data_IF_111853933715
#
_entry.id   IF_111853933715
#
_cell.length_a   1.000
_cell.length_b   1.000
_cell.length_c   1.000
_cell.angle_alpha   90.00
_cell.angle_beta   90.00
_cell.angle_gamma   90.00
#
_symmetry.space_group_name_H-M   'P 1'
#
loop_
_entity.id
_entity.type
_entity.pdbx_description
1 polymer ?
#
# COMPACT_ATOMS: atom_id res chain seq x y z
N UNK A 1 53.62 -3.37 14.37
CA UNK A 1 52.47 -3.54 14.50
C UNK A 1 51.91 -2.82 16.13
N UNK A 2 51.31 -1.84 16.12
CA UNK A 2 51.17 -1.76 17.47
C UNK A 2 50.42 -2.50 18.25
N UNK A 3 49.81 -2.37 19.80
CA UNK A 3 48.90 -3.00 20.57
C UNK A 3 47.44 -2.73 19.56
N UNK A 4 47.41 -1.45 19.30
CA UNK A 4 46.35 -0.57 19.08
C UNK A 4 45.66 -1.43 17.29
N UNK A 5 46.63 -1.91 16.21
CA UNK A 5 46.40 -2.22 15.30
C UNK A 5 46.10 -3.65 15.73
N UNK A 6 46.28 -4.64 16.80
CA UNK A 6 45.82 -5.92 16.66
C UNK A 6 44.36 -5.88 17.41
N UNK A 7 43.93 -4.78 18.16
CA UNK A 7 42.68 -4.67 18.58
C UNK A 7 41.66 -4.38 17.33
N UNK A 8 41.83 -3.65 16.59
CA UNK A 8 41.02 -3.28 15.41
C UNK A 8 40.62 -4.73 14.32
N UNK A 9 42.18 -4.71 14.06
CA UNK A 9 41.61 -6.62 13.05
C UNK A 9 40.94 -7.21 13.99
N UNK A 10 40.91 -7.42 15.40
CA UNK A 10 40.24 -8.60 16.03
C UNK A 10 39.02 -7.76 16.07
N UNK A 11 38.92 -6.97 15.74
CA UNK A 11 37.10 -5.91 16.13
C UNK A 11 36.65 -6.80 14.27
N UNK A 12 37.19 -6.23 13.19
CA UNK A 12 37.11 -6.32 12.12
C UNK A 12 36.64 -7.14 11.84
N UNK A 13 37.56 -8.81 12.38
CA UNK A 13 37.02 -10.06 12.19
C UNK A 13 36.10 -10.51 12.79
N UNK A 14 35.95 -10.29 14.49
CA UNK A 14 34.81 -10.74 14.91
C UNK A 14 33.24 -10.54 14.09
N UNK A 15 33.33 -8.98 13.77
CA UNK A 15 32.16 -8.38 13.27
C UNK A 15 32.17 -8.65 11.72
N UNK A 16 33.08 -9.39 10.77
CA UNK A 16 32.88 -9.78 9.93
C UNK A 16 32.08 -11.60 9.70
N UNK A 17 32.75 -12.03 10.84
CA UNK A 17 32.09 -13.44 11.37
C UNK A 17 30.76 -13.29 11.68
N UNK A 18 30.30 -12.21 12.23
CA UNK A 18 29.09 -11.91 12.94
C UNK A 18 28.31 -11.26 11.53
N UNK A 19 28.86 -11.02 10.83
CA UNK A 19 27.89 -10.61 9.44
C UNK A 19 27.94 -11.86 8.27
N UNK A 20 29.24 -12.88 8.31
CA UNK A 20 29.00 -14.30 7.78
C UNK A 20 28.42 -15.13 8.70
N UNK A 21 27.84 -14.99 9.45
CA UNK A 21 27.06 -16.01 10.36
C UNK A 21 26.06 -16.46 9.24
N UNK A 22 25.14 -17.65 9.22
CA UNK A 22 24.00 -17.93 8.48
C UNK A 22 22.97 -17.59 9.45
N UNK A 23 23.08 -16.99 10.82
CA UNK A 23 22.14 -16.12 11.25
C UNK A 23 21.89 -14.88 10.39
N UNK A 24 22.83 -13.88 10.64
CA UNK A 24 22.66 -12.40 9.76
C UNK A 24 22.92 -12.85 8.44
N UNK A 25 22.59 -13.65 7.63
CA UNK A 25 22.21 -13.94 6.05
C UNK A 25 20.71 -14.00 6.23
N UNK A 26 20.50 -14.99 6.68
CA UNK A 26 19.10 -15.15 6.62
C UNK A 26 17.93 -13.87 7.42
N UNK A 27 18.82 -12.87 8.65
CA UNK A 27 18.29 -11.98 8.63
C UNK A 27 18.44 -11.26 7.17
N UNK A 28 18.90 -10.76 7.03
CA UNK A 28 19.41 -9.90 5.83
C UNK A 28 18.50 -10.36 4.46
N UNK A 29 18.67 -11.29 4.19
CA UNK A 29 17.45 -12.37 3.26
C UNK A 29 15.95 -11.73 3.74
N UNK A 30 15.44 -12.15 4.75
CA UNK A 30 14.37 -12.04 5.10
C UNK A 30 13.77 -10.30 5.30
N UNK A 31 15.00 -9.45 5.68
CA UNK A 31 14.94 -7.95 5.71
C UNK A 31 14.40 -7.60 3.82
N UNK A 32 15.37 -7.84 2.91
CA UNK A 32 15.46 -7.35 1.59
C UNK A 32 13.77 -8.10 0.94
N UNK A 33 13.18 -9.03 1.31
CA UNK A 33 12.18 -9.58 0.93
C UNK A 33 11.32 -9.08 1.46
N UNK A 34 11.31 -8.57 2.79
CA UNK A 34 10.03 -6.92 3.28
C UNK A 34 10.10 -5.99 2.65
N UNK A 35 11.11 -5.28 2.54
CA UNK A 35 11.68 -4.04 2.00
C UNK A 35 10.91 -4.26 0.28
N UNK A 36 11.38 -5.07 -0.29
CA UNK A 36 10.90 -5.50 -1.72
C UNK A 36 9.47 -5.28 -1.53
N UNK A 37 9.06 -6.19 -0.66
CA UNK A 37 7.66 -6.47 -0.78
C UNK A 37 6.48 -5.28 -0.25
N UNK A 38 7.24 -4.49 0.57
CA UNK A 38 6.73 -2.89 0.78
C UNK A 38 6.98 -2.10 0.09
N UNK A 39 7.96 -2.06 -0.87
CA UNK A 39 8.17 -1.56 -2.07
C UNK A 39 6.96 -1.20 -3.24
N UNK A 40 7.09 -2.91 -3.22
CA UNK A 40 5.87 -2.98 -4.33
C UNK A 40 4.51 -2.90 -4.04
N UNK A 41 3.99 -3.15 -2.91
CA UNK A 41 2.82 -2.52 -2.34
C UNK A 41 2.21 -0.89 -2.15
N UNK A 42 3.76 -0.22 -1.96
CA UNK A 42 3.51 1.23 -1.81
C UNK A 42 3.29 1.40 -3.19
N UNK A 43 4.55 1.15 -4.49
CA UNK A 43 4.15 1.17 -5.92
C UNK A 43 3.13 0.71 -6.38
N UNK A 44 2.20 -0.28 -6.06
CA UNK A 44 0.83 -1.06 -6.67
C UNK A 44 -0.57 -0.08 -5.74
N UNK A 45 -0.34 0.57 -4.98
CA UNK A 45 -1.19 1.59 -3.93
C UNK A 45 -0.90 3.07 -4.66
N UNK A 46 -0.35 3.48 -4.60
CA UNK A 46 0.38 4.56 -5.57
C UNK A 46 -0.12 4.87 -7.02
N UNK A 47 -0.29 3.75 -8.09
CA UNK A 47 -1.11 3.79 -9.26
C UNK A 47 -1.86 3.74 -9.26
N UNK A 48 -2.54 2.85 -7.97
CA UNK A 48 -4.25 2.45 -8.03
C UNK A 48 -4.59 4.17 -7.62
N UNK A 49 -4.50 4.77 -6.90
CA UNK A 49 -4.77 6.05 -6.10
C UNK A 49 -4.35 7.23 -7.22
N UNK A 50 -3.74 7.02 -8.19
CA UNK A 50 -2.78 7.65 -9.24
C UNK A 50 -4.29 7.61 -10.42
N UNK A 51 -4.75 6.63 -10.65
CA UNK A 51 -5.56 5.91 -11.62
C UNK A 51 -6.85 6.72 -11.51
N UNK A 52 -7.09 6.80 -9.96
CA UNK A 52 -8.36 7.07 -9.93
C UNK A 52 -8.79 8.74 -9.95
N UNK A 53 -7.42 9.25 -9.34
CA UNK A 53 -7.29 10.93 -10.07
C UNK A 53 -7.11 11.15 -11.36
N UNK A 54 -7.01 10.88 -12.29
CA UNK A 54 -7.15 10.80 -13.60
C UNK A 54 -8.60 10.32 -14.17
N UNK A 55 -9.41 9.40 -13.69
CA UNK A 55 -10.82 8.68 -13.77
C UNK A 55 -11.71 9.66 -13.54
N UNK A 56 -11.32 10.57 -11.98
CA UNK A 56 -11.81 11.55 -11.54
C UNK A 56 -12.02 13.44 -12.62
N UNK A 57 -10.49 13.20 -13.07
CA UNK A 57 -10.84 14.11 -14.04
C UNK A 57 -10.80 14.23 -15.36
N UNK A 58 -11.02 12.80 -16.27
CA UNK A 58 -11.97 12.40 -17.31
C UNK A 58 -13.50 12.62 -16.74
N UNK A 59 -13.63 12.45 -15.53
CA UNK A 59 -15.43 12.77 -15.59
C UNK A 59 -15.89 13.86 -14.73
N UNK A 60 -14.44 14.79 -14.93
CA UNK A 60 -14.79 16.38 -14.12
C UNK A 60 -15.33 16.20 -12.92
N UNK A 61 -14.51 15.67 -12.53
CA UNK A 61 -14.92 15.45 -10.61
C UNK A 61 -13.94 16.22 -10.00
N UNK A 62 -14.25 17.00 -9.58
CA UNK A 62 -12.87 17.69 -8.86
C UNK A 62 -13.00 17.80 -7.18
N UNK A 63 -12.30 18.15 -5.87
CA UNK A 63 -12.21 17.91 -4.66
C UNK A 63 -13.64 18.47 -4.51
N UNK A 64 -13.98 19.82 -4.87
CA UNK A 64 -15.48 19.93 -4.59
C UNK A 64 -16.59 19.96 -5.15
N UNK A 65 -16.50 19.16 -6.14
CA UNK A 65 -18.13 18.68 -6.87
C UNK A 65 -18.88 17.82 -5.63
N UNK A 66 -19.86 17.85 -5.91
CA UNK A 66 -21.59 17.79 -5.71
C UNK A 66 -20.91 16.41 -4.08
N UNK A 67 -22.90 16.33 -3.82
CA UNK A 67 -23.01 15.11 -3.04
C UNK A 67 -22.07 14.22 -2.56
N UNK A 68 -20.60 14.29 -1.99
CA UNK A 68 -19.97 13.47 -1.56
C UNK A 68 -19.08 12.92 -2.40
N UNK A 69 -19.17 12.56 -3.94
CA UNK A 69 -18.48 12.19 -4.80
C UNK A 69 -17.06 12.11 -4.82
N UNK A 70 -16.36 12.91 -4.52
CA UNK A 70 -15.33 12.72 -4.32
C UNK A 70 -14.65 12.35 -3.21
N UNK A 71 -15.01 12.04 -2.29
CA UNK A 71 -15.20 11.38 -0.96
C UNK A 71 -15.84 9.84 -1.32
N UNK A 72 -16.04 9.64 -1.97
CA UNK A 72 -17.22 8.21 -2.65
C UNK A 72 -15.70 7.39 -3.68
N UNK A 73 -15.45 8.14 -4.31
CA UNK A 73 -13.97 7.96 -5.55
C UNK A 73 -13.14 7.60 -4.66
N UNK A 74 -12.24 8.73 -3.73
CA UNK A 74 -11.03 8.45 -2.79
C UNK A 74 -11.05 7.32 -2.11
N UNK A 75 -12.48 7.41 -1.96
CA UNK A 75 -12.95 5.73 -0.72
C UNK A 75 -12.70 4.55 -1.34
N UNK A 76 -13.17 4.25 -2.12
CA UNK A 76 -13.35 3.07 -2.91
C UNK A 76 -12.03 3.09 -3.78
N UNK A 77 -11.22 4.30 -4.40
CA UNK A 77 -9.57 4.17 -4.52
C UNK A 77 -8.74 3.58 -3.74
N UNK A 78 -8.32 3.98 -2.50
CA UNK A 78 -8.59 4.01 -1.27
C UNK A 78 -8.32 2.13 -0.68
N UNK A 79 -9.37 1.50 -0.86
CA UNK A 79 -9.70 0.25 -0.63
C UNK A 79 -9.40 -0.62 -1.41
N UNK A 80 -9.68 -0.21 -3.01
CA UNK A 80 -9.16 -1.31 -4.06
C UNK A 80 -7.75 -1.34 -4.21
N UNK A 81 -7.08 0.10 -3.79
CA UNK A 81 -5.88 -0.12 -3.88
C UNK A 81 -4.96 -0.89 -2.81
N UNK A 82 -5.25 -0.55 -1.79
CA UNK A 82 -5.69 -1.40 -0.51
C UNK A 82 -5.41 -3.23 -0.50
N UNK A 83 -6.42 -3.30 -1.46
CA UNK A 83 -6.52 -5.24 -1.68
C UNK A 83 -5.28 -5.34 -2.51
N UNK A 84 -4.98 -4.46 -3.35
CA UNK A 84 -4.03 -5.11 -4.30
C UNK A 84 -2.76 -5.09 -4.36
N UNK A 85 -2.29 -4.08 -3.16
CA UNK A 85 -0.84 -3.86 -2.66
C UNK A 85 -1.07 -4.80 -1.54
N UNK A 86 -1.66 -5.49 -0.73
CA UNK A 86 -1.44 -6.80 -0.07
C UNK A 86 -1.51 -7.80 -0.46
N UNK A 87 -2.36 -7.66 -1.74
CA UNK A 87 -2.52 -9.30 -2.86
C UNK A 87 -1.73 -9.62 -3.75
N UNK A 88 -0.97 -8.60 -4.17
CA UNK A 88 0.05 -8.39 -4.79
C UNK A 88 1.40 -7.93 -4.55
N UNK A 89 1.69 -7.92 -3.37
CA UNK A 89 3.20 -7.10 -3.14
C UNK A 89 4.24 -8.33 -3.23
N UNK A 90 3.72 -9.44 -2.93
CA UNK A 90 5.16 -10.39 -2.87
C UNK A 90 5.07 -11.14 -4.29
N UNK A 91 4.65 -10.70 -5.60
CA UNK A 91 4.73 -11.68 -6.49
C UNK A 91 6.06 -11.17 -6.72
N UNK A 92 6.86 -10.10 -6.92
CA UNK A 92 8.05 -9.61 -7.89
C UNK A 92 8.91 -10.90 -6.96
N UNK A 93 8.74 -11.06 -5.47
CA UNK A 93 9.61 -11.86 -4.61
C UNK A 93 9.64 -13.24 -5.00
N UNK A 94 8.21 -14.02 -5.16
CA UNK A 94 8.05 -14.91 -5.87
C UNK A 94 9.01 -15.35 -6.84
N UNK A 95 8.32 -14.78 -8.00
CA UNK A 95 8.95 -14.85 -9.05
C UNK A 95 10.59 -14.47 -9.25
N UNK A 96 11.30 -13.82 -8.36
CA UNK A 96 12.66 -13.79 -8.03
C UNK A 96 13.24 -14.94 -8.12
N UNK A 97 12.55 -15.67 -6.53
CA UNK A 97 13.05 -16.47 -6.29
C UNK A 97 12.93 -17.79 -6.99
N UNK A 98 11.57 -17.82 -7.92
CA UNK A 98 11.39 -19.15 -8.87
C UNK A 98 12.74 -18.94 -10.12
N UNK A 99 12.72 -17.64 -10.41
CA UNK A 99 13.48 -17.31 -11.34
C UNK A 99 15.33 -17.40 -10.81
N UNK A 100 15.91 -18.15 -9.71
CA UNK A 100 16.99 -17.70 -9.03
C UNK A 100 16.77 -19.41 -8.94
N UNK A 101 16.20 -20.14 -8.24
CA UNK A 101 16.11 -21.56 -7.86
C UNK A 101 16.34 -22.32 -9.74
N UNK A 102 14.95 -21.48 -10.86
CA UNK A 102 15.86 -22.42 -12.14
C UNK A 102 17.11 -22.28 -12.33
N UNK A 103 17.55 -20.87 -12.01
CA UNK A 103 19.15 -20.96 -12.27
C UNK A 103 20.05 -21.70 -11.65
N UNK A 104 19.38 -22.16 -10.49
CA UNK A 104 20.51 -23.18 -9.53
C UNK A 104 20.35 -24.34 -10.52
N UNK A 105 19.18 -24.93 -10.39
CA UNK A 105 18.97 -26.10 -11.90
C UNK A 105 19.77 -26.15 -12.52
N UNK A 106 19.51 -25.30 -13.23
CA UNK A 106 20.31 -25.09 -14.63
C UNK A 106 22.00 -24.79 -14.56
N UNK A 107 22.21 -24.47 -13.21
CA UNK A 107 24.13 -24.34 -13.31
C UNK A 107 24.29 -25.69 -12.82
N UNK A 108 23.37 -26.54 -12.23
CA UNK A 108 23.91 -27.76 -11.23
C UNK A 108 23.93 -29.03 -12.86
N UNK A 109 23.07 -28.73 -13.47
CA UNK A 109 22.86 -29.59 -14.84
C UNK A 109 24.47 -28.99 -15.63
N UNK A 110 24.47 -27.59 -15.94
CA UNK A 110 25.61 -27.08 -16.47
C UNK A 110 26.84 -27.21 -16.03
N UNK A 111 27.32 -27.37 -14.84
CA UNK A 111 28.50 -28.17 -13.90
C UNK A 111 28.86 -29.49 -14.52
N UNK A 112 27.41 -30.68 -14.72
CA UNK A 112 27.75 -31.40 -15.57
C UNK A 112 28.03 -31.21 -16.90
N UNK A 113 27.15 -30.30 -17.63
CA UNK A 113 27.64 -30.43 -19.30
C UNK A 113 28.67 -29.46 -19.70
N UNK A 114 28.90 -28.53 -18.76
CA UNK A 114 29.54 -27.64 -19.15
C UNK A 114 31.26 -28.14 -19.41
N UNK A 115 31.66 -29.33 -19.42
CA UNK A 115 32.55 -29.84 -19.84
C UNK A 115 32.47 -30.51 -21.52
N UNK A 116 31.38 -30.07 -21.78
CA UNK A 116 30.78 -30.49 -23.26
C UNK A 116 29.95 -29.10 -23.87
N UNK A 117 29.21 -28.64 -23.65
CA UNK A 117 29.27 -27.15 -25.07
C UNK A 117 28.76 -26.00 -24.44
N UNK A 118 29.45 -25.31 -24.88
CA UNK A 118 29.34 -23.71 -24.85
C UNK A 118 28.04 -22.91 -24.68
N UNK A 119 28.09 -22.26 -23.85
CA UNK A 119 27.14 -21.05 -23.80
C UNK A 119 26.68 -20.24 -24.71
N UNK A 120 25.49 -19.99 -25.65
CA UNK A 120 25.74 -18.98 -26.31
C UNK A 120 24.08 -18.54 -26.70
N UNK A 121 23.05 -18.97 -25.50
CA UNK A 121 21.32 -18.58 -26.11
C UNK A 121 20.79 -18.90 -24.52
N UNK A 122 21.32 -17.77 -23.63
CA UNK A 122 20.14 -17.58 -22.09
C UNK A 122 18.86 -16.78 -23.17
N UNK A 123 18.48 -17.11 -23.73
CA UNK A 123 16.56 -16.56 -24.14
C UNK A 123 16.14 -15.71 -22.59
N UNK A 124 15.96 -14.41 -23.19
CA UNK A 124 14.72 -13.79 -21.84
C UNK A 124 13.60 -13.53 -21.82
N UNK A 125 12.95 -14.60 -22.28
CA UNK A 125 11.42 -14.63 -22.26
C UNK A 125 10.82 -15.12 -21.33
N UNK A 126 11.59 -16.14 -20.21
CA UNK A 126 11.12 -17.02 -19.23
C UNK A 126 10.26 -15.81 -17.95
N UNK A 127 11.18 -15.03 -17.32
CA UNK A 127 10.96 -14.27 -16.45
C UNK A 127 9.20 -13.42 -16.52
N UNK A 128 9.12 -12.77 -17.74
CA UNK A 128 7.79 -12.02 -17.87
C UNK A 128 6.80 -13.45 -17.91
N UNK A 129 6.93 -14.20 -18.26
CA UNK A 129 5.80 -15.43 -18.49
C UNK A 129 5.53 -16.12 -17.12
N UNK A 130 6.54 -15.99 -16.41
CA UNK A 130 6.38 -16.80 -15.04
C UNK A 130 5.99 -15.43 -14.16
N UNK A 131 5.62 -14.04 -14.43
CA UNK A 131 5.48 -13.28 -13.57
C UNK A 131 4.09 -12.89 -13.78
N UNK A 132 3.37 -13.44 -14.95
CA UNK A 132 2.19 -13.26 -15.61
C UNK A 132 0.99 -14.59 -15.19
N UNK A 133 1.68 -15.79 -15.19
CA UNK A 133 0.94 -16.65 -14.33
C UNK A 133 1.00 -16.86 -13.12
N UNK A 134 1.66 -16.28 -12.22
CA UNK A 134 1.52 -15.59 -10.82
C UNK A 134 0.35 -14.73 -10.41
N UNK A 135 0.61 -13.31 -11.48
CA UNK A 135 -0.52 -12.53 -11.52
C UNK A 135 -1.86 -13.40 -11.97
N UNK A 136 -1.62 -13.92 -13.12
CA UNK A 136 -3.08 -15.00 -13.20
C UNK A 136 -3.66 -15.92 -12.22
N UNK A 137 -2.97 -16.42 -11.38
CA UNK A 137 -2.64 -17.82 -10.50
C UNK A 137 -3.60 -16.60 -9.31
N UNK A 138 -2.68 -15.41 -8.50
CA UNK A 138 -3.96 -14.49 -8.05
C UNK A 138 -4.63 -14.21 -8.06
N UNK A 139 -4.48 -13.87 -9.26
CA UNK A 139 -6.05 -13.16 -9.74
C UNK A 139 -7.27 -14.19 -9.37
N UNK A 140 -7.16 -15.62 -9.93
CA UNK A 140 -8.16 -16.26 -10.03
C UNK A 140 -8.34 -16.44 -8.08
N UNK A 141 -7.42 -16.38 -6.95
CA UNK A 141 -7.40 -16.48 -6.09
C UNK A 141 -7.90 -15.43 -5.11
N UNK A 142 -8.26 -14.33 -5.83
CA UNK A 142 -8.49 -12.76 -5.62
C UNK A 142 -9.84 -13.06 -4.60
N UNK A 143 -10.49 -14.15 -5.06
CA UNK A 143 -12.15 -14.00 -4.60
C UNK A 143 -12.27 -14.65 -3.34
N UNK A 144 -11.24 -15.26 -3.02
CA UNK A 144 -11.09 -15.85 -1.74
C UNK A 144 -10.05 -15.17 -0.69
N UNK A 145 -9.58 -14.12 -0.83
CA UNK A 145 -9.15 -13.25 0.19
C UNK A 145 -9.93 -12.07 1.34
N UNK A 146 -9.63 -11.78 2.19
CA UNK A 146 -10.15 -11.26 3.40
C UNK A 146 -10.33 -10.00 3.15
N UNK A 147 -11.18 -9.27 1.48
CA UNK A 147 -11.01 -8.39 0.95
C UNK A 147 -11.75 -7.23 2.00
N UNK A 148 -12.75 -7.67 2.91
CA UNK A 148 -12.99 -6.29 3.89
C UNK A 148 -12.06 -5.63 4.58
N UNK A 149 -11.48 -6.81 5.66
CA UNK A 149 -10.33 -6.58 6.28
C UNK A 149 -8.94 -5.71 5.72
N UNK A 150 -8.56 -6.35 4.44
CA UNK A 150 -7.50 -5.45 3.54
C UNK A 150 -8.12 -3.99 3.20
N UNK A 151 -9.45 -3.85 3.10
CA UNK A 151 -10.18 -2.16 2.80
C UNK A 151 -10.23 -1.76 4.06
N UNK A 152 -10.62 -2.27 5.26
CA UNK A 152 -10.87 -1.37 6.37
C UNK A 152 -9.43 -1.14 6.95
N UNK A 153 -8.45 -2.03 6.69
CA UNK A 153 -7.30 -1.53 7.60
C UNK A 153 -6.27 -0.46 6.13
N UNK A 154 -6.44 -0.40 5.20
CA UNK A 154 -6.55 0.45 4.26
C UNK A 154 -6.64 1.83 4.45
N UNK A 155 -7.98 1.68 4.89
CA UNK A 155 -8.53 3.11 4.88
C UNK A 155 -8.35 3.87 6.15
N UNK A 156 -7.97 2.88 7.24
CA UNK A 156 -7.36 3.47 8.63
C UNK A 156 -6.06 4.08 8.21
N UNK A 157 -5.17 3.31 7.61
CA UNK A 157 -3.64 3.45 7.64
C UNK A 157 -3.69 4.89 6.75
N UNK A 158 -4.67 5.22 5.55
CA UNK A 158 -4.57 6.12 4.67
C UNK A 158 -4.86 7.86 6.05
N UNK A 159 -5.79 7.16 6.92
CA UNK A 159 -6.30 8.17 7.77
C UNK A 159 -5.66 8.64 8.68
N UNK A 160 -4.69 7.54 9.40
CA UNK A 160 -3.71 7.66 10.31
C UNK A 160 -2.41 8.50 9.96
N UNK A 161 -2.44 8.37 8.18
CA UNK A 161 -1.62 9.16 7.47
C UNK A 161 -1.69 10.44 7.05
N UNK A 162 -2.67 11.23 7.98
CA UNK A 162 -3.45 12.22 7.44
C UNK A 162 -4.13 12.50 6.36
N UNK A 163 -4.67 11.19 5.67
CA UNK A 163 -5.27 11.23 4.35
C UNK A 163 -6.77 11.75 4.61
N UNK A 164 -7.12 12.47 3.15
CA UNK A 164 -8.68 12.90 3.37
C UNK A 164 -9.14 12.38 1.74
N UNK A 165 -10.11 11.82 1.53
CA UNK A 165 -10.42 11.48 0.47
C UNK A 165 -10.80 12.43 -0.34
N UNK A 166 -11.29 12.84 0.04
CA UNK A 166 -11.28 14.48 -1.19
C UNK A 166 -9.58 14.81 -1.65
N UNK A 167 -8.80 14.73 -0.96
CA UNK A 167 -7.32 15.57 -1.46
C UNK A 167 -7.06 14.31 -2.44
N UNK A 168 -7.10 12.95 -2.77
CA UNK A 168 -6.91 12.43 -3.89
C UNK A 168 -7.83 12.82 -5.16
N UNK A 169 -8.68 13.76 -5.39
CA UNK A 169 -9.38 14.15 -6.16
C UNK A 169 -8.83 15.89 -6.75
N UNK A 170 -8.91 15.56 -8.32
CA UNK A 170 -8.31 17.03 -8.83
C UNK A 170 -8.96 18.70 -8.15
N UNK A 171 -7.70 19.52 -8.24
CA UNK A 171 -8.86 20.62 -7.25
C UNK A 171 -8.73 21.50 -8.85
N UNK A 172 -10.34 21.85 -8.82
CA UNK A 172 -10.66 22.95 -9.16
C UNK A 172 -10.26 24.05 -9.02
N UNK A 173 -10.25 25.35 -10.02
CA UNK A 173 -9.61 26.20 -9.80
C UNK A 173 -10.45 27.44 -9.40
N UNK A 174 -11.79 27.34 -9.31
CA UNK A 174 -13.09 27.99 -9.28
C UNK A 174 -13.95 27.91 -7.78
N UNK A 175 -13.55 26.59 -7.01
CA UNK A 175 -13.82 25.91 -5.70
C UNK A 175 -12.65 25.77 -4.91
N UNK A 176 -12.77 25.60 -3.30
CA UNK A 176 -12.10 25.00 -2.54
C UNK A 176 -11.38 24.18 -3.45
N UNK A 177 -9.77 23.53 -3.68
CA UNK A 177 -8.83 22.79 -3.70
C UNK A 177 -8.68 21.75 -3.12
N UNK A 178 -8.20 20.35 -3.55
CA UNK A 178 -7.81 19.06 -2.74
C UNK A 178 -7.09 19.41 -1.74
N UNK A 179 -6.69 20.61 -1.38
CA UNK A 179 -5.44 20.66 -0.55
C UNK A 179 -6.18 22.07 1.00
N UNK A 180 -6.78 22.08 0.70
CA UNK A 180 -8.06 23.14 1.01
C UNK A 180 -7.67 22.87 2.91
N UNK A 181 -7.67 23.29 4.02
CA UNK A 181 -7.70 22.85 5.49
C UNK A 181 -8.32 24.11 5.97
N UNK A 182 -9.62 24.02 6.52
CA UNK A 182 -10.65 24.62 7.36
C UNK A 182 -9.64 25.49 8.77
N UNK A 183 -8.78 24.63 8.96
CA UNK A 183 -8.11 25.82 10.31
C UNK A 183 -6.79 26.60 10.06
N UNK A 184 -6.57 26.53 7.95
CA UNK A 184 -5.67 27.30 7.40
C UNK A 184 -6.67 28.36 6.56
N UNK A 185 -7.74 28.34 6.97
CA UNK A 185 -8.19 30.23 6.46
C UNK A 185 -8.43 30.97 7.49
N UNK A 186 -9.20 32.32 6.72
CA UNK A 186 -9.07 33.20 7.64
C UNK A 186 -10.74 33.52 7.06
N UNK A 187 -11.55 34.06 8.18
CA UNK A 187 -12.87 34.75 7.76
C UNK A 187 -12.53 36.05 6.94
N UNK A 188 -13.20 36.08 5.96
CA UNK A 188 -13.02 37.36 5.28
C UNK A 188 -14.21 37.88 4.79
N UNK A 189 -14.18 39.59 4.57
CA UNK A 189 -15.36 39.77 3.91
C UNK A 189 -15.34 40.34 2.12
N UNK A 190 -16.21 41.12 1.99
CA UNK A 190 -15.93 40.84 0.50
C UNK A 190 -14.68 41.72 -0.09
N UNK A 191 -14.23 42.56 0.77
CA UNK A 191 -13.21 43.33 0.78
C UNK A 191 -12.05 42.82 0.32
N UNK A 192 -10.79 43.32 0.00
CA UNK A 192 -9.64 42.97 0.12
C UNK A 192 -8.79 42.43 1.16
N UNK A 193 -8.11 41.63 1.06
CA UNK A 193 -7.25 41.52 2.82
C UNK A 193 -6.42 42.66 2.46
N UNK A 194 -6.36 43.11 4.17
CA UNK A 194 -5.41 44.11 5.00
C UNK A 194 -4.04 43.47 4.64
N UNK A 195 -3.13 44.45 5.04
CA UNK A 195 -1.31 43.47 5.50
C UNK A 195 -1.57 42.44 6.45
N UNK A 196 -2.34 43.41 7.21
CA UNK A 196 -1.56 41.87 8.59
C UNK A 196 -2.56 40.50 7.75
N UNK A 197 -3.75 40.75 7.37
CA UNK A 197 -4.56 39.35 6.78
C UNK A 197 -3.21 38.39 5.85
N UNK A 198 -3.07 39.72 5.18
CA UNK A 198 -1.89 39.15 4.11
C UNK A 198 -0.60 38.54 4.71
N UNK A 199 -0.07 38.56 5.33
CA UNK A 199 0.93 38.23 6.43
C UNK A 199 0.53 36.73 7.15
N UNK A 200 -0.70 36.79 7.99
CA UNK A 200 -1.05 35.73 8.57
C UNK A 200 -1.62 34.74 7.20
N UNK A 201 -1.79 34.87 5.70
CA UNK A 201 -1.88 33.86 5.20
C UNK A 201 -0.71 33.58 4.12
N UNK A 202 0.38 34.35 4.65
CA UNK A 202 1.64 33.80 3.97
C UNK A 202 2.10 33.04 4.94
N UNK A 203 1.82 33.24 6.50
CA UNK A 203 2.71 32.02 7.37
C UNK A 203 1.47 30.69 7.05
N UNK A 204 0.25 30.64 6.95
CA UNK A 204 -0.66 29.62 6.58
C UNK A 204 -0.31 29.03 4.93
N UNK A 205 0.44 29.50 4.61
CA UNK A 205 0.67 28.92 3.22
C UNK A 205 2.36 28.29 3.25
N UNK A 206 3.13 28.86 4.56
CA UNK A 206 4.46 28.30 4.44
C UNK A 206 4.45 26.79 5.44
N UNK A 207 3.42 27.09 6.60
CA UNK A 207 2.62 26.19 7.18
C UNK A 207 2.37 24.56 5.96
N UNK A 208 0.98 24.62 5.63
CA UNK A 208 -0.20 24.17 5.29
C UNK A 208 0.25 23.98 3.42
N UNK A 209 0.47 25.00 2.51
CA UNK A 209 0.92 24.82 1.04
C UNK A 209 -0.27 26.02 0.51
N UNK A 210 -0.50 25.64 -0.37
CA UNK A 210 -1.38 26.15 -1.49
C UNK A 210 -2.33 25.55 -1.60
N UNK A 211 -3.58 25.84 -1.16
CA UNK A 211 -5.28 25.31 -1.00
C UNK A 211 -5.49 24.23 -2.06
N UNK A 212 -4.74 24.63 -3.74
CA UNK A 212 -5.35 24.49 -4.75
C UNK A 212 -3.90 23.26 -4.95
N UNK A 213 -2.82 23.47 -5.00
CA UNK A 213 -1.64 22.27 -5.41
C UNK A 213 -1.01 21.93 -4.15
N UNK A 214 -0.92 22.15 -3.09
CA UNK A 214 -0.32 22.25 -1.97
C UNK A 214 1.23 22.23 -1.97
N UNK A 215 1.76 23.27 -3.04
CA UNK A 215 3.07 23.68 -2.78
C UNK A 215 3.68 24.42 -1.76
N UNK A 216 4.55 24.48 -0.74
CA UNK A 216 4.53 24.96 0.15
C UNK A 216 5.92 25.81 0.40
N UNK A 217 7.02 25.52 -0.58
CA UNK A 217 8.56 26.30 -0.81
C UNK A 217 8.45 26.88 -1.87
N UNK A 218 9.78 27.91 -1.76
CA UNK A 218 9.77 28.79 -2.93
C UNK A 218 8.40 30.05 -3.62
N UNK A 219 7.49 29.93 -3.30
CA UNK A 219 6.66 30.69 -4.03
C UNK A 219 5.63 31.43 -2.68
N UNK A 220 5.36 32.44 -3.09
CA UNK A 220 4.23 33.58 -2.21
C UNK A 220 3.12 33.14 -2.63
N UNK A 221 2.35 33.57 -1.46
CA UNK A 221 0.95 33.22 -1.04
C UNK A 221 -0.09 34.59 -1.75
N UNK A 222 -1.18 34.19 -1.76
CA UNK A 222 -2.51 35.52 -2.25
C UNK A 222 -3.27 34.69 -1.09
N UNK A 223 -4.17 35.92 -0.73
CA UNK A 223 -5.46 35.95 -0.01
C UNK A 223 -6.42 35.41 -1.05
N UNK A 224 -6.94 34.08 -1.32
CA UNK A 224 -7.77 34.09 -1.94
C UNK A 224 -8.87 33.58 -1.50
N UNK A 225 -9.93 34.35 -1.95
CA UNK A 225 -11.50 34.58 -1.86
C UNK A 225 -12.49 33.32 -2.06
N UNK A 226 -12.78 32.48 -1.24
CA UNK A 226 -13.54 31.00 -1.36
C UNK A 226 -14.97 31.28 -0.91
N UNK A 227 -16.07 31.09 -1.63
CA UNK A 227 -15.60 30.90 -3.43
C UNK A 227 -15.10 32.47 -3.51
N UNK A 228 -14.90 32.40 -5.17
CA UNK A 228 -14.86 33.90 -6.03
C UNK A 228 -15.92 34.35 -5.88
N UNK A 229 -15.35 35.83 -5.86
CA UNK A 229 -16.75 37.14 -5.83
C UNK A 229 -17.53 36.83 -7.22
N UNK A 230 -16.93 36.48 -8.23
CA UNK A 230 -17.95 35.99 -9.53
C UNK A 230 -19.02 35.27 -8.89
N UNK A 231 -18.51 34.09 -8.64
CA UNK A 231 -19.18 32.75 -8.53
C UNK A 231 -19.73 33.09 -6.98
N UNK A 232 -19.27 33.88 -6.27
CA UNK A 232 -20.04 34.40 -5.16
C UNK A 232 -21.82 35.12 -5.44
N UNK A 233 -21.52 36.06 -6.10
CA UNK A 233 -22.73 37.20 -7.06
C UNK A 233 -23.89 36.16 -7.69
N UNK A 234 -23.14 35.48 -8.17
CA UNK A 234 -24.01 34.84 -9.38
C UNK A 234 -24.72 33.95 -8.20
N UNK A 235 -23.91 33.07 -7.13
CA UNK A 235 -24.83 32.53 -6.29
C UNK A 235 -25.86 32.74 -5.55
N UNK A 236 -25.89 33.98 -4.77
CA UNK A 236 -27.10 34.99 -4.29
C UNK A 236 -27.79 35.44 -4.81
N UNK A 237 -27.39 35.85 -6.38
CA UNK A 237 -28.35 35.96 -7.01
C UNK A 237 -29.75 34.83 -7.73
N UNK A 238 -29.63 33.89 -6.95
CA UNK A 238 -30.42 32.68 -7.13
C UNK A 238 -31.45 32.84 -6.45
N UNK A 239 -32.93 32.63 -7.26
CA UNK A 239 -34.35 33.48 -6.61
C UNK A 239 -34.32 33.01 -5.73
N UNK A 240 -34.15 31.49 -4.88
CA UNK A 240 -34.39 31.02 -3.86
C UNK A 240 -33.92 31.68 -2.76
N UNK A 241 -31.81 31.99 -3.03
CA UNK A 241 -31.24 32.58 -1.82
C UNK A 241 -31.49 34.24 -1.84
N UNK A 242 -32.06 34.55 -2.82
CA UNK A 242 -32.34 36.29 -3.19
C UNK A 242 -33.89 36.47 -1.94
N UNK A 243 -34.74 35.40 -2.07
CA UNK A 243 -36.27 35.29 -1.10
C UNK A 243 -35.91 35.67 0.04
N UNK A 244 -34.64 34.63 0.15
CA UNK A 244 -34.35 34.30 1.93
C UNK A 244 -33.42 35.38 2.23
N UNK A 245 -33.25 36.23 1.39
CA UNK A 245 -31.99 37.16 2.22
C UNK A 245 -30.53 36.37 2.38
N UNK A 246 -30.03 35.25 1.99
CA UNK A 246 -28.87 34.97 2.78
C UNK A 246 -27.88 35.30 1.83
N UNK A 247 -26.66 35.61 2.38
CA UNK A 247 -25.47 36.20 1.44
C UNK A 247 -24.52 35.09 1.87
N UNK A 248 -23.49 34.62 0.59
CA UNK A 248 -22.79 33.86 0.29
C UNK A 248 -21.48 34.65 1.60
N UNK A 249 -21.18 33.74 2.45
CA UNK A 249 -19.29 34.05 3.23
C UNK A 249 -18.49 33.83 2.96
N UNK A 250 -17.47 34.42 2.79
CA UNK A 250 -16.25 34.27 2.51
C UNK A 250 -15.19 33.83 3.69
N UNK A 251 -13.85 33.28 2.33
CA UNK A 251 -12.85 32.95 3.81
C UNK A 251 -11.83 33.38 3.09
N UNK A 252 -10.58 33.57 3.47
CA UNK A 252 -9.29 33.68 2.55
C UNK A 252 -8.12 32.34 3.07
N UNK A 253 -8.05 31.70 1.98
CA UNK A 253 -7.34 30.81 1.72
C UNK A 253 -5.68 30.86 0.99
N UNK A 254 -4.59 30.45 1.48
CA UNK A 254 -3.87 30.51 1.06
C UNK A 254 -3.17 30.17 -0.56
N UNK A 255 -3.31 30.71 -1.32
CA UNK A 255 -3.16 29.97 -2.81
C UNK A 255 -1.87 30.92 -3.56
N UNK A 256 -0.76 29.70 -3.72
CA UNK A 256 0.38 30.30 -4.85
C UNK A 256 0.24 31.08 -6.07
N UNK A 257 0.97 32.30 -6.52
CA UNK A 257 1.02 32.92 -7.27
C UNK A 257 0.56 32.36 -8.95
N UNK A 258 1.08 31.22 -9.23
CA UNK A 258 0.93 30.49 -10.31
C UNK A 258 -0.46 30.10 -10.64
N UNK A 259 -1.09 29.15 -9.47
CA UNK A 259 -2.66 28.87 -9.11
C UNK A 259 -3.72 30.11 -9.07
N UNK A 260 -3.22 31.21 -8.87
CA UNK A 260 -3.75 32.52 -8.88
C UNK A 260 -4.30 33.02 -9.74
N UNK A 261 -3.50 33.26 -10.71
CA UNK A 261 -3.06 33.49 -12.06
C UNK A 261 -3.91 32.95 -13.11
N UNK A 262 -3.85 31.44 -12.83
CA UNK A 262 -4.49 30.53 -13.59
C UNK A 262 -6.14 30.67 -13.00
N UNK A 263 -6.51 30.82 -11.68
CA UNK A 263 -7.88 31.10 -11.21
C UNK A 263 -8.74 32.12 -11.75
N UNK A 264 -7.82 33.32 -11.89
CA UNK A 264 -8.36 34.46 -12.54
C UNK A 264 -8.93 34.26 -14.45
N UNK A 265 -8.34 33.50 -15.10
CA UNK A 265 -8.74 32.95 -16.48
C UNK A 265 -9.86 32.43 -15.89
N UNK A 266 -9.46 31.13 -14.86
CA UNK A 266 -10.70 30.09 -15.22
C UNK A 266 -12.06 30.62 -14.86
N UNK A 267 -12.30 31.56 -14.59
CA UNK A 267 -13.50 32.00 -13.32
C UNK A 267 -13.63 32.74 -14.50
N UNK A 268 -13.16 33.84 -15.02
CA UNK A 268 -14.00 34.48 -15.95
C UNK A 268 -14.42 34.14 -16.99
N UNK A 269 -13.86 33.30 -17.51
CA UNK A 269 -14.30 31.79 -18.57
C UNK A 269 -15.48 30.75 -18.40
N UNK A 270 -15.54 30.96 -16.75
CA UNK A 270 -16.91 29.85 -16.24
C UNK A 270 -16.51 28.40 -16.56
N UNK A 271 -14.78 28.46 -16.95
CA UNK A 271 -14.63 27.25 -17.58
C UNK A 271 -14.54 26.34 -15.78
N UNK A 272 -14.35 24.86 -16.32
CA UNK A 272 -14.79 23.83 -14.98
C UNK A 272 -13.13 23.07 -15.19
N UNK A 273 -11.92 24.28 -15.27
CA UNK A 273 -10.68 23.47 -15.09
C UNK A 273 -10.23 23.11 -13.76
N UNK A 274 -9.53 21.66 -13.97
CA UNK A 274 -9.18 20.83 -12.75
C UNK A 274 -7.73 21.10 -12.93
N UNK A 275 -6.70 20.67 -11.40
CA UNK A 275 -5.32 20.39 -11.90
C UNK A 275 -5.35 18.84 -10.93
N UNK A 276 -4.55 18.28 -11.61
CA UNK A 276 -4.22 17.15 -11.18
C UNK A 276 -3.05 17.40 -9.70
N UNK A 277 -2.51 15.95 -9.19
CA UNK A 277 -1.56 16.38 -8.38
C UNK A 277 -0.46 15.07 -8.09
N UNK A 278 -0.48 14.30 -9.40
CA UNK A 278 0.38 12.76 -9.34
C UNK A 278 1.51 13.07 -8.68
N UNK A 279 2.09 14.17 -9.27
CA UNK A 279 3.40 14.10 -8.67
C UNK A 279 3.61 14.69 -6.77
N UNK A 280 2.76 15.05 -6.62
CA UNK A 280 2.26 16.05 -5.21
C UNK A 280 2.13 14.94 -4.21
N UNK A 281 3.56 14.18 -3.95
CA UNK A 281 3.69 13.39 -2.81
C UNK A 281 3.43 13.72 -0.92
N UNK A 282 3.01 12.96 -0.20
CA UNK A 282 2.60 13.06 1.02
C UNK A 282 2.22 11.55 1.76
N UNK A 283 2.32 11.66 3.28
CA UNK A 283 2.72 10.59 4.01
C UNK A 283 1.82 9.84 3.51
N UNK A 284 0.17 9.78 3.47
CA UNK A 284 -0.48 8.98 2.86
C UNK A 284 -0.61 8.30 1.93
N UNK A 285 0.51 8.71 0.73
CA UNK A 285 0.33 8.15 -0.83
C UNK A 285 1.34 6.76 -0.67
N UNK A 286 2.09 7.13 0.77
CA UNK A 286 2.85 5.74 1.30
C UNK A 286 1.79 4.58 2.08
N UNK A 287 0.46 4.68 2.19
CA UNK A 287 -0.40 3.93 2.17
C UNK A 287 0.46 2.12 1.84
N UNK A 288 0.13 1.92 1.16
CA UNK A 288 0.34 0.79 0.74
C UNK A 288 1.46 -0.20 0.91
N UNK A 289 3.12 0.97 1.25
CA UNK A 289 4.06 0.31 1.90
C UNK A 289 3.99 0.13 3.14
N UNK A 290 3.42 0.96 4.38
CA UNK A 290 2.98 0.84 5.71
C UNK A 290 2.28 -0.35 5.84
N UNK A 291 0.85 -0.33 4.85
CA UNK A 291 -0.19 -1.76 4.84
C UNK A 291 1.02 -2.89 5.02
N UNK A 292 1.67 -3.33 3.66
CA UNK A 292 2.51 -4.35 3.55
C UNK A 292 3.57 -4.81 4.88
N UNK A 293 4.46 -3.13 5.30
CA UNK A 293 4.73 -3.38 6.27
C UNK A 293 4.18 -3.75 7.71
N UNK A 294 3.23 -3.76 8.09
CA UNK A 294 2.75 -3.88 9.31
C UNK A 294 1.79 -5.46 9.42
N UNK A 295 1.39 -5.86 7.73
CA UNK A 295 0.52 -7.26 7.85
C UNK A 295 1.68 -7.79 7.65
N UNK A 296 2.94 -7.85 6.96
CA UNK A 296 4.30 -8.96 6.82
C UNK A 296 4.97 -9.04 7.74
N UNK A 297 5.41 -8.20 8.55
CA UNK A 297 6.52 -7.50 9.78
C UNK A 297 6.13 -8.53 11.17
N UNK A 298 4.63 -9.05 10.94
CA UNK A 298 4.57 -9.59 12.46
C UNK A 298 3.84 -8.71 13.37
N UNK A 299 3.79 -7.78 13.30
CA UNK A 299 3.30 -6.81 13.81
C UNK A 299 1.82 -7.02 13.93
N UNK A 300 1.26 -7.80 12.80
CA UNK A 300 -0.48 -8.28 13.09
C UNK A 300 -0.23 -9.47 14.41
N UNK A 301 -0.50 -9.09 15.31
CA UNK A 301 -0.19 -9.99 17.01
C UNK A 301 -1.93 -10.44 16.62
N UNK A 302 -1.94 -11.55 16.24
CA UNK A 302 -3.48 -12.13 16.37
C UNK A 302 -3.77 -13.09 15.59
N UNK A 303 -2.59 -13.87 15.97
CA UNK A 303 -2.73 -15.24 15.47
C UNK A 303 -3.51 -15.85 13.88
N UNK A 304 -3.49 -15.16 12.98
CA UNK A 304 -3.90 -15.30 11.45
C UNK A 304 -2.73 -15.82 10.65
N UNK A 305 -2.72 -17.14 10.65
CA UNK A 305 -1.68 -18.00 9.00
C UNK A 305 -1.96 -17.25 7.97
N UNK A 306 -2.28 -15.92 7.59
CA UNK A 306 -1.69 -15.18 6.17
C UNK A 306 -0.82 -14.94 5.52
N UNK A 307 -0.02 -15.16 5.95
CA UNK A 307 1.66 -15.12 5.11
C UNK A 307 2.43 -16.28 5.76
N UNK A 308 2.20 -17.48 5.34
CA UNK A 308 3.28 -18.81 6.01
C UNK A 308 3.93 -18.64 4.85
N UNK A 309 4.82 -17.46 4.88
CA UNK A 309 6.41 -17.28 3.72
C UNK A 309 8.03 -17.56 4.91
N UNK A 310 7.56 -17.37 6.08
CA UNK A 310 8.64 -17.81 6.76
C UNK A 310 8.70 -19.59 7.42
N UNK A 311 8.83 -20.73 6.23
CA UNK A 311 9.55 -21.72 6.77
C UNK A 311 11.50 -21.03 6.77
N UNK A 312 11.65 -20.56 8.01
CA UNK A 312 13.19 -20.66 7.76
C UNK A 312 13.05 -21.90 8.82
N UNK A 313 13.61 -23.00 8.42
CA UNK A 313 13.93 -24.07 9.19
C UNK A 313 15.10 -23.56 10.06
N UNK A 314 14.62 -23.29 11.59
CA UNK A 314 15.48 -22.84 12.74
C UNK A 314 16.13 -24.42 12.87
N UNK A 315 17.51 -24.92 12.20
CA UNK A 315 18.02 -25.80 12.31
C UNK A 315 18.62 -25.19 13.96
N UNK A 316 18.15 -25.35 15.20
CA UNK A 316 18.20 -25.58 16.57
C UNK A 316 19.10 -26.12 17.36
N UNK A 317 20.43 -25.94 17.06
CA UNK A 317 21.15 -27.03 17.88
C UNK A 317 21.41 -26.63 19.24
N UNK A 318 20.73 -26.47 19.75
CA UNK A 318 20.02 -26.15 20.91
C UNK A 318 19.82 -27.33 21.92
N UNK A 319 21.08 -27.89 22.10
CA UNK A 319 20.97 -29.09 22.81
C UNK A 319 20.90 -29.03 24.31
N UNK A 320 19.21 -28.86 24.48
CA UNK A 320 18.88 -29.77 25.97
C UNK A 320 17.45 -28.91 26.36
N UNK A 321 16.44 -28.54 25.00
CA UNK A 321 15.00 -28.52 24.75
C UNK A 321 14.33 -29.60 24.52
N UNK A 322 13.71 -30.87 25.21
CA UNK A 322 12.41 -31.65 24.89
C UNK A 322 12.03 -31.36 23.83
N UNK A 323 12.66 -32.68 22.27
CA UNK A 323 12.68 -32.76 21.13
C UNK A 323 11.28 -32.70 20.72
N UNK A 324 10.02 -33.12 21.44
CA UNK A 324 9.29 -33.54 20.40
C UNK A 324 8.46 -32.17 20.43
N UNK A 325 8.51 -31.11 20.98
CA UNK A 325 7.25 -30.27 20.76
C UNK A 325 6.94 -29.25 19.25
N UNK A 326 8.22 -29.16 18.61
CA UNK A 326 8.81 -28.60 17.19
C UNK A 326 7.65 -29.46 16.27
N UNK A 327 7.77 -30.66 16.09
CA UNK A 327 7.93 -31.57 15.00
C UNK A 327 5.77 -31.44 15.01
N UNK A 328 5.17 -31.46 15.82
CA UNK A 328 3.75 -31.93 16.25
C UNK A 328 3.13 -30.67 15.53
N UNK A 329 3.47 -29.11 15.88
CA UNK A 329 3.01 -27.95 15.34
C UNK A 329 3.65 -27.94 14.00
N UNK A 330 4.44 -28.61 13.21
CA UNK A 330 4.82 -28.40 11.71
C UNK A 330 3.66 -29.57 10.90
N UNK A 331 3.99 -30.85 11.90
CA UNK A 331 2.97 -31.66 11.21
C UNK A 331 0.98 -31.02 11.40
N UNK A 332 0.83 -30.14 12.50
CA UNK A 332 -0.38 -29.57 12.18
C UNK A 332 -0.81 -28.27 11.30
N UNK A 333 0.72 -27.79 10.79
CA UNK A 333 0.67 -26.48 10.05
C UNK A 333 -0.05 -27.73 8.58
N UNK A 334 1.10 -28.44 8.16
CA UNK A 334 0.74 -29.50 7.24
C UNK A 334 -0.32 -29.98 6.75
N UNK A 335 -1.01 -30.33 7.99
CA UNK A 335 -2.44 -30.85 7.95
C UNK A 335 -3.27 -29.52 7.25
N UNK A 336 -3.09 -28.43 8.07
CA UNK A 336 -4.30 -27.29 7.77
C UNK A 336 -4.17 -26.77 6.37
N UNK A 337 -2.75 -26.76 5.46
CA UNK A 337 -3.02 -26.46 4.44
C UNK A 337 -3.32 -27.40 2.88
N UNK A 338 -2.62 -29.15 3.86
CA UNK A 338 -3.78 -30.07 3.10
C UNK A 338 -5.09 -30.17 2.51
N UNK A 339 -5.89 -29.21 3.97
CA UNK A 339 -7.22 -29.26 4.11
C UNK A 339 -7.85 -28.06 3.54
N UNK A 340 -6.85 -27.02 3.32
CA UNK A 340 -7.14 -26.10 2.42
C UNK A 340 -7.55 -26.21 0.70
N UNK A 341 -6.14 -27.03 0.51
CA UNK A 341 -6.07 -27.74 -0.85
C UNK A 341 -7.00 -28.36 -1.42
N UNK A 342 -7.61 -29.57 -0.63
CA UNK A 342 -8.69 -29.96 -0.71
C UNK A 342 -10.04 -29.34 -1.14
N UNK A 343 -10.18 -28.61 0.13
CA UNK A 343 -11.50 -27.73 0.27
C UNK A 343 -11.34 -26.46 -1.36
N UNK A 344 -10.39 -26.10 -1.50
CA UNK A 344 -10.37 -25.55 -3.20
C UNK A 344 -10.83 -26.86 -4.21
N UNK A 345 -10.07 -27.38 -3.91
CA UNK A 345 -10.48 -28.89 -5.14
C UNK A 345 -11.70 -29.79 -5.53
N UNK A 346 -12.46 -29.51 -3.77
CA UNK A 346 -13.90 -29.90 -3.98
C UNK A 346 -14.50 -28.69 -4.84
N UNK A 347 -14.76 -27.57 -4.41
CA UNK A 347 -15.36 -26.37 -5.24
C UNK A 347 -15.25 -26.41 -6.53
N UNK A 348 -13.88 -27.09 -7.41
CA UNK A 348 -13.33 -27.22 -8.72
C UNK A 348 -14.19 -28.30 -9.35
N UNK A 349 -14.40 -29.42 -8.32
CA UNK A 349 -14.97 -31.06 -8.91
C UNK A 349 -15.95 -30.33 -9.32
N UNK A 350 -16.80 -31.69 -10.64
CA UNK A 350 -18.38 -31.71 -10.67
C UNK A 350 -18.52 -33.38 -10.94
N UNK A 351 -17.09 -33.86 -10.66
CA UNK A 351 -17.71 -35.33 -10.73
C UNK A 351 -17.67 -36.10 -9.42
N UNK A 352 -18.63 -36.82 -9.22
CA UNK A 352 -19.21 -37.36 -7.97
C UNK A 352 -18.15 -38.26 -7.59
N UNK A 353 -17.47 -38.67 -8.02
CA UNK A 353 -16.86 -39.83 -7.78
C UNK A 353 -15.28 -39.18 -7.17
N UNK A 354 -14.50 -38.32 -7.88
CA UNK A 354 -13.70 -37.57 -7.40
C UNK A 354 -14.05 -36.23 -5.97
N UNK A 355 -15.07 -36.00 -5.99
CA UNK A 355 -16.18 -34.99 -4.73
C UNK A 355 -16.03 -36.20 -3.66
N UNK A 356 -16.45 -37.78 -3.74
CA UNK A 356 -16.67 -37.97 -3.05
C UNK A 356 -15.14 -38.62 -2.09
N UNK A 357 -14.11 -38.54 -3.23
CA UNK A 357 -13.25 -39.19 -2.85
C UNK A 357 -12.24 -38.27 -2.31
N UNK A 358 -12.63 -36.70 -2.29
CA UNK A 358 -11.79 -35.68 -1.08
C UNK A 358 -12.37 -35.01 -0.05
N UNK A 359 -13.33 -35.65 -0.44
CA UNK A 359 -14.72 -35.67 1.27
C UNK A 359 -13.92 -36.60 2.18
N UNK A 360 -13.49 -38.00 1.17
CA UNK A 360 -13.08 -38.65 2.64
C UNK A 360 -12.04 -38.37 2.85
N UNK A 361 -10.80 -37.88 2.01
CA UNK A 361 -9.62 -37.10 2.50
C UNK A 361 -9.70 -35.87 3.83
N UNK A 362 -10.54 -35.23 3.31
CA UNK A 362 -10.97 -34.14 4.23
C UNK A 362 -11.51 -35.04 5.52
N UNK A 363 -12.10 -35.56 5.49
CA UNK A 363 -12.55 -36.55 7.18
C UNK A 363 -11.30 -36.99 7.78
N UNK A 364 -10.56 -37.80 6.91
CA UNK A 364 -9.03 -38.17 7.77
C UNK A 364 -7.65 -37.03 7.93
N UNK A 365 -8.04 -36.41 6.77
CA UNK A 365 -7.10 -34.97 7.71
C UNK A 365 -8.11 -34.23 8.80
N UNK A 366 -8.68 -33.81 9.20
CA UNK A 366 -9.86 -33.31 10.22
C UNK A 366 -9.68 -34.40 11.71
N UNK A 367 -9.42 -35.92 11.29
CA UNK A 367 -9.17 -36.95 12.63
C UNK A 367 -7.57 -36.58 12.78
N UNK A 368 -7.00 -36.50 11.77
CA UNK A 368 -5.39 -36.44 12.39
C UNK A 368 -5.27 -35.43 12.85
N UNK A 369 -5.73 -33.69 12.43
CA UNK A 369 -5.86 -32.85 13.33
C UNK A 369 -6.01 -32.83 14.47
N UNK A 370 -7.32 -33.90 14.59
CA UNK A 370 -7.86 -33.91 16.38
C UNK A 370 -6.70 -34.72 17.09
N UNK A 371 -6.10 -35.88 16.43
CA UNK A 371 -5.04 -36.49 16.84
C UNK A 371 -3.91 -36.03 17.47
N UNK A 372 -3.72 -35.02 16.84
CA UNK A 372 -1.85 -34.23 16.67
C UNK A 372 -2.31 -33.29 17.98
N UNK A 373 -3.84 -32.36 17.95
CA UNK A 373 -4.29 -31.58 19.08
C UNK A 373 -3.98 -32.66 20.49
N UNK A 374 -4.59 -33.49 20.46
CA UNK A 374 -4.85 -34.16 21.73
C UNK A 374 -3.67 -34.95 22.37
N UNK A 375 -2.76 -34.97 21.16
CA UNK A 375 -1.63 -35.94 21.80
C UNK A 375 -0.74 -34.00 22.20
N UNK A 376 -0.56 -32.71 21.78
CA UNK A 376 0.27 -31.22 22.44
C UNK A 376 -0.11 -31.52 23.75
N UNK A 377 -1.98 -31.45 23.54
CA UNK A 377 -2.56 -31.58 25.01
C UNK A 377 -2.11 -32.92 26.37
N UNK A 378 -1.51 -33.73 25.73
CA UNK A 378 -1.00 -34.59 27.30
C UNK A 378 0.06 -34.47 26.95
N UNK A 379 1.08 -34.33 26.33
CA UNK A 379 2.34 -33.55 26.56
C UNK A 379 2.48 -32.29 27.07
N UNK A 380 1.30 -31.31 27.20
CA UNK A 380 1.39 -30.36 27.74
C UNK A 380 0.95 -30.77 29.71
N UNK A 381 0.41 -31.82 29.86
CA UNK A 381 -0.07 -31.77 30.85
C UNK A 381 0.51 -33.29 31.67
N UNK A 382 1.65 -33.61 31.06
CA UNK A 382 2.51 -34.60 31.73
C UNK A 382 4.11 -32.97 31.91
#
# INVERSE_FOLDING_TARGET
>A
MTKEDSWLNDAVQRLRHHFSSDRSVSVYEALTAHVLDAATGGALFLCGVSAAQVAQNLLRIGSASGLLLPQAFGASAVASSSVLALHFAFIPREAYQELAAQSRRANEKRGWSWLVLGAKNLQPPKAWKQLQLKVQERWENLSQAPYPVYMVMGLLCFKLLGGRMSALAPSPFANLGAFHLKKASLPATVDYATSIERGIIQEFGRLFGCHTCGVKRGVRYHADHMPPKLVAKRTDEKIVRRMLGRKTTFRFYPQCEPCSNRQGNVVKQWKSTLKMHLLSFRAYHFTGLWLVLLCTGGLYVGGSNFHETSEVSTSMDTANETPNSSSDFALLMSLRERERKLSRERGKQRDRIQVAAIDKELKAVAECKKAVKADIRRQKAN
#
